data_IF_408134813671
#
_entry.id   IF_408134813671
#
_cell.length_a   1.000
_cell.length_b   1.000
_cell.length_c   1.000
_cell.angle_alpha   90.00
_cell.angle_beta   90.00
_cell.angle_gamma   90.00
#
_symmetry.space_group_name_H-M   'P 1'
#
loop_
_entity.id
_entity.type
_entity.pdbx_description
1 polymer ?
#
# COMPACT_ATOMS: atom_id res chain seq x y z
N UNK A 1 -80.12 12.20 -18.96
CA UNK A 1 -78.89 13.29 -18.71
C UNK A 1 -77.99 12.38 -18.51
N UNK A 2 -76.24 12.26 -18.63
CA UNK A 2 -75.31 11.47 -18.61
C UNK A 2 -74.39 11.12 -17.68
N UNK A 3 -73.07 10.42 -17.64
CA UNK A 3 -72.71 9.69 -18.46
C UNK A 3 -72.11 8.26 -17.44
N UNK A 4 -71.72 7.34 -18.92
CA UNK A 4 -71.09 6.11 -18.64
C UNK A 4 -69.20 6.64 -18.24
N UNK A 5 -68.26 6.30 -17.72
CA UNK A 5 -67.31 7.03 -17.54
C UNK A 5 -66.48 5.50 -16.80
N UNK A 6 -65.45 5.03 -17.84
CA UNK A 6 -64.26 4.34 -18.31
C UNK A 6 -63.36 4.88 -17.05
N UNK A 7 -63.02 4.15 -16.75
CA UNK A 7 -61.18 3.84 -15.37
C UNK A 7 -60.74 3.31 -16.44
N UNK A 8 -60.54 3.94 -17.81
CA UNK A 8 -58.82 3.56 -18.42
C UNK A 8 -57.88 3.56 -18.11
N UNK A 9 -56.93 2.99 -17.99
CA UNK A 9 -55.76 3.26 -17.04
C UNK A 9 -54.58 4.07 -17.97
N UNK A 10 -54.35 5.13 -17.18
CA UNK A 10 -53.38 6.17 -17.64
C UNK A 10 -52.09 5.29 -17.26
N UNK A 11 -51.05 4.78 -17.84
CA UNK A 11 -49.89 4.31 -17.37
C UNK A 11 -49.03 5.95 -17.36
N UNK A 12 -48.62 6.12 -16.27
CA UNK A 12 -47.58 7.09 -16.56
C UNK A 12 -46.25 7.07 -17.19
N UNK A 13 -45.95 8.20 -17.77
CA UNK A 13 -44.39 7.74 -18.50
C UNK A 13 -43.34 7.92 -17.48
N UNK A 14 -42.48 7.43 -17.21
CA UNK A 14 -41.31 7.54 -16.90
C UNK A 14 -40.40 8.69 -16.91
N UNK A 15 -40.53 9.71 -16.19
CA UNK A 15 -39.66 10.97 -16.60
C UNK A 15 -38.59 10.93 -17.07
N UNK A 16 -37.93 11.99 -17.93
CA UNK A 16 -36.66 11.64 -18.58
C UNK A 16 -35.16 11.91 -17.24
N UNK A 17 -34.59 11.55 -17.40
CA UNK A 17 -33.35 11.38 -16.58
C UNK A 17 -32.89 12.78 -16.76
N UNK A 18 -32.36 13.70 -16.44
CA UNK A 18 -31.85 14.99 -16.61
C UNK A 18 -30.60 14.71 -17.14
N UNK A 19 -30.24 15.31 -18.48
CA UNK A 19 -28.87 15.16 -19.28
C UNK A 19 -27.58 16.26 -18.49
N UNK A 20 -26.65 15.26 -18.42
CA UNK A 20 -25.67 16.10 -17.65
C UNK A 20 -25.35 16.82 -18.46
N UNK A 21 -25.35 18.04 -18.37
CA UNK A 21 -24.72 19.35 -18.69
C UNK A 21 -22.93 19.63 -19.34
N UNK A 22 -22.52 18.34 -18.46
CA UNK A 22 -20.92 18.33 -18.98
C UNK A 22 -20.34 17.81 -19.06
N UNK A 23 -19.91 17.51 -20.54
CA UNK A 23 -19.49 16.18 -21.40
C UNK A 23 -18.55 15.42 -20.63
N UNK A 24 -18.05 14.77 -19.90
CA UNK A 24 -16.88 14.14 -19.17
C UNK A 24 -15.91 13.66 -20.18
N UNK A 25 -15.01 13.95 -19.94
CA UNK A 25 -13.51 13.92 -20.81
C UNK A 25 -13.61 12.30 -20.88
N UNK A 26 -13.32 12.02 -22.16
CA UNK A 26 -13.34 10.23 -22.64
C UNK A 26 -11.98 10.03 -22.42
N UNK A 27 -11.53 9.45 -20.63
CA UNK A 27 -10.21 9.11 -20.94
C UNK A 27 -10.83 7.47 -21.29
N UNK A 28 -9.72 7.12 -21.71
CA UNK A 28 -9.06 5.94 -22.41
C UNK A 28 -9.15 5.29 -21.30
N UNK A 29 -10.39 3.91 -20.32
CA UNK A 29 -10.24 3.72 -19.26
C UNK A 29 -9.40 2.32 -19.01
N UNK A 30 -8.37 2.05 -18.62
CA UNK A 30 -8.10 0.77 -19.17
C UNK A 30 -8.88 -0.64 -18.84
N UNK A 31 -8.75 -1.21 -20.01
CA UNK A 31 -9.30 -2.77 -19.65
C UNK A 31 -8.57 -3.65 -18.51
N UNK A 32 -9.05 -4.25 -17.69
CA UNK A 32 -8.26 -5.61 -16.81
C UNK A 32 -9.23 -6.49 -17.30
N UNK A 33 -9.08 -7.48 -18.56
CA UNK A 33 -9.19 -8.32 -18.93
C UNK A 33 -9.14 -9.92 -17.42
N UNK A 34 -9.64 -10.78 -17.82
CA UNK A 34 -9.44 -11.71 -16.90
C UNK A 34 -8.02 -12.18 -17.35
N UNK A 35 -7.33 -12.61 -18.14
CA UNK A 35 -6.28 -12.48 -17.85
C UNK A 35 -5.07 -12.21 -17.14
N UNK A 36 -5.70 -10.36 -16.92
CA UNK A 36 -5.07 -9.43 -16.02
C UNK A 36 -5.28 -9.79 -14.57
N UNK A 37 -6.62 -9.93 -14.27
CA UNK A 37 -7.27 -10.58 -12.91
C UNK A 37 -6.33 -11.81 -12.51
N UNK A 38 -6.55 -12.73 -13.48
CA UNK A 38 -6.03 -13.55 -12.54
C UNK A 38 -3.86 -13.66 -12.20
N UNK A 39 -3.72 -12.97 -13.12
CA UNK A 39 -2.01 -12.69 -12.77
C UNK A 39 -1.95 -11.75 -11.87
N UNK A 40 -3.00 -10.68 -11.53
CA UNK A 40 -3.16 -10.21 -10.40
C UNK A 40 -3.26 -10.83 -8.75
N UNK A 41 -4.56 -12.10 -9.10
CA UNK A 41 -4.52 -12.73 -7.83
C UNK A 41 -3.53 -13.31 -7.77
N UNK A 42 -2.44 -13.97 -8.62
CA UNK A 42 -0.98 -15.02 -8.49
C UNK A 42 -0.33 -14.27 -7.76
N UNK A 43 -0.32 -12.91 -8.19
CA UNK A 43 0.76 -11.65 -7.35
C UNK A 43 0.20 -11.80 -5.91
N UNK A 44 -1.03 -11.39 -5.62
CA UNK A 44 -1.40 -10.73 -4.65
C UNK A 44 -1.08 -12.47 -3.57
N UNK A 45 -1.21 -13.68 -3.97
CA UNK A 45 -0.82 -14.61 -3.20
C UNK A 45 0.56 -15.02 -3.01
N UNK A 46 1.18 -14.94 -4.24
CA UNK A 46 2.95 -14.95 -4.15
C UNK A 46 3.32 -14.36 -3.41
N UNK A 47 3.29 -12.91 -3.31
CA UNK A 47 3.83 -12.22 -2.34
C UNK A 47 4.09 -12.34 -0.88
N UNK A 48 5.32 -12.77 -0.30
CA UNK A 48 5.56 -12.92 0.77
C UNK A 48 6.57 -11.69 1.14
N UNK A 49 6.74 -12.13 2.45
CA UNK A 49 7.28 -11.49 3.49
C UNK A 49 8.83 -12.17 3.65
N UNK A 50 9.36 -11.11 3.08
CA UNK A 50 11.02 -12.50 2.87
C UNK A 50 12.00 -11.94 3.69
N UNK A 51 12.10 -12.78 4.39
CA UNK A 51 13.67 -12.52 6.13
C UNK A 51 14.88 -13.26 5.58
N UNK A 52 15.10 -13.52 4.03
CA UNK A 52 16.32 -14.25 3.52
C UNK A 52 16.59 -13.47 1.93
N UNK A 53 17.30 -12.45 2.01
CA UNK A 53 17.94 -12.06 0.64
C UNK A 53 18.95 -12.78 -0.21
N UNK A 54 19.21 -12.99 -1.21
CA UNK A 54 20.81 -12.82 -2.22
C UNK A 54 21.02 -11.48 -1.93
N UNK A 55 22.60 -11.98 -1.86
CA UNK A 55 23.51 -10.42 -2.11
C UNK A 55 23.81 -10.01 -3.20
N UNK A 56 22.66 -10.08 -4.54
CA UNK A 56 22.72 -9.66 -5.43
C UNK A 56 22.23 -8.64 -5.94
N UNK A 57 23.09 -7.22 -6.52
CA UNK A 57 23.13 -5.50 -6.65
C UNK A 57 21.29 -5.77 -7.36
N UNK A 58 20.91 -4.49 -6.61
CA UNK A 58 19.59 -4.14 -7.04
C UNK A 58 19.85 -2.86 -7.78
N UNK A 59 18.81 -2.89 -9.24
CA UNK A 59 19.18 -1.66 -10.20
C UNK A 59 18.81 -0.06 -9.03
N UNK A 60 19.72 0.84 -9.39
CA UNK A 60 18.76 2.44 -8.34
C UNK A 60 17.65 1.97 -8.73
N UNK A 61 17.98 2.68 -10.34
CA UNK A 61 16.34 3.22 -11.50
C UNK A 61 15.51 1.91 -11.09
N UNK A 62 15.38 0.84 -11.12
CA UNK A 62 14.43 -0.09 -10.92
C UNK A 62 13.56 0.25 -9.28
N UNK A 63 14.55 0.78 -7.56
CA UNK A 63 14.20 1.21 -6.98
C UNK A 63 13.44 2.29 -6.98
N UNK A 64 13.86 3.56 -7.47
CA UNK A 64 13.18 4.74 -8.07
C UNK A 64 12.10 4.63 -8.45
N UNK A 65 12.13 3.91 -9.54
CA UNK A 65 10.59 3.70 -10.76
C UNK A 65 9.39 2.11 -9.52
N UNK A 66 9.85 1.61 -8.41
CA UNK A 66 9.15 0.87 -7.59
C UNK A 66 8.57 1.83 -6.69
N UNK A 67 9.33 3.20 -6.09
CA UNK A 67 8.96 4.37 -5.27
C UNK A 67 8.27 4.97 -5.91
N UNK A 68 8.12 5.32 -7.13
CA UNK A 68 7.36 6.02 -8.19
C UNK A 68 5.70 5.21 -8.91
N UNK A 69 5.56 4.13 -8.26
CA UNK A 69 4.71 3.49 -8.60
C UNK A 69 3.94 3.98 -6.77
N UNK A 70 4.74 3.39 -5.85
CA UNK A 70 3.85 3.66 -4.58
C UNK A 70 3.30 5.01 -4.05
N UNK A 71 4.37 5.84 -4.90
CA UNK A 71 3.28 7.53 -4.42
C UNK A 71 2.54 7.52 -5.59
N UNK A 72 1.85 6.44 -6.10
CA UNK A 72 0.55 6.35 -6.63
C UNK A 72 -0.74 5.90 -6.11
N UNK A 73 -0.85 5.66 -4.57
CA UNK A 73 -1.33 4.62 -3.48
C UNK A 73 -2.21 6.16 -3.07
N UNK A 74 -3.38 5.22 -2.56
CA UNK A 74 -4.50 6.85 -1.99
C UNK A 74 -3.73 7.10 -0.96
N UNK A 75 -4.27 8.56 -0.69
CA UNK A 75 -3.72 9.17 0.51
C UNK A 75 -5.32 10.19 0.92
N UNK A 76 -5.49 10.06 2.40
CA UNK A 76 -6.66 10.67 2.68
C UNK A 76 -6.29 12.80 2.62
N UNK A 77 -7.40 13.34 2.18
CA UNK A 77 -7.00 14.23 1.54
C UNK A 77 -5.94 14.69 0.07
N UNK A 78 -5.20 13.48 -0.54
CA UNK A 78 -4.44 13.61 -1.04
C UNK A 78 -2.99 14.32 -0.60
N UNK A 79 -3.27 13.66 1.10
CA UNK A 79 -2.14 14.39 1.65
C UNK A 79 -0.68 14.08 1.18
N UNK A 80 -0.27 13.05 0.70
CA UNK A 80 1.16 11.80 0.00
C UNK A 80 1.86 12.06 1.40
N UNK A 81 1.93 11.49 2.38
CA UNK A 81 2.55 11.77 3.67
C UNK A 81 3.61 10.90 3.52
N UNK A 82 3.81 9.94 2.65
CA UNK A 82 5.16 9.31 2.62
C UNK A 82 6.41 9.76 2.13
N UNK A 83 7.75 9.48 3.44
CA UNK A 83 9.14 9.44 2.87
C UNK A 83 9.67 8.71 2.67
N UNK A 84 9.96 8.40 1.58
CA UNK A 84 11.24 7.24 1.38
C UNK A 84 12.46 7.39 1.72
N UNK A 85 13.30 7.05 1.91
CA UNK A 85 14.41 6.87 2.39
C UNK A 85 15.51 5.71 2.35
N UNK A 86 16.35 5.84 1.20
CA UNK A 86 17.58 4.96 0.73
C UNK A 86 18.24 5.15 1.56
N UNK A 87 18.51 4.19 2.42
CA UNK A 87 19.96 4.25 3.72
C UNK A 87 20.85 3.36 2.63
N UNK A 88 22.04 4.24 2.37
CA UNK A 88 23.10 3.54 1.91
C UNK A 88 24.21 3.15 2.34
N UNK A 89 24.48 4.41 3.49
CA UNK A 89 25.45 4.55 4.33
C UNK A 89 25.51 3.13 5.36
N UNK A 90 26.77 2.89 5.25
CA UNK A 90 26.83 1.38 6.07
C UNK A 90 27.17 1.31 7.36
N UNK A 91 27.48 2.69 8.40
CA UNK A 91 27.14 2.59 9.20
C UNK A 91 25.82 3.09 10.15
N UNK A 92 25.04 4.01 9.19
CA UNK A 92 23.55 4.12 9.57
C UNK A 92 22.97 2.49 9.51
N UNK A 93 23.46 1.95 8.25
CA UNK A 93 22.80 0.11 8.36
C UNK A 93 23.23 -0.50 9.45
N UNK A 94 24.55 -0.41 10.14
CA UNK A 94 24.87 -1.26 11.49
C UNK A 94 24.10 -0.60 12.51
N UNK A 95 23.99 0.95 12.72
CA UNK A 95 22.72 1.26 13.63
C UNK A 95 21.36 0.44 13.92
N UNK A 96 21.15 0.85 12.69
CA UNK A 96 19.39 -0.09 12.10
C UNK A 96 19.69 -0.90 12.76
N UNK A 97 20.61 -2.06 12.31
CA UNK A 97 20.75 -3.62 12.78
C UNK A 97 20.84 -3.45 14.16
N UNK A 98 21.69 -2.76 14.87
CA UNK A 98 21.82 -2.48 16.18
C UNK A 98 20.55 -2.20 16.99
N UNK A 99 19.92 -1.59 16.33
CA UNK A 99 18.54 -1.08 17.10
C UNK A 99 17.81 -2.26 16.87
N UNK A 100 17.55 -2.97 15.96
CA UNK A 100 16.81 -3.92 15.68
C UNK A 100 17.10 -5.13 16.99
N UNK A 101 18.52 -5.58 16.72
CA UNK A 101 18.40 -6.53 17.47
C UNK A 101 18.30 -6.16 19.45
N UNK A 102 18.52 -5.03 19.79
CA UNK A 102 17.76 -4.58 21.24
C UNK A 102 16.63 -5.49 21.52
N UNK A 103 15.82 -4.37 20.61
CA UNK A 103 14.17 -4.45 20.84
C UNK A 103 13.77 -5.82 20.53
N UNK A 104 14.33 -6.69 19.42
CA UNK A 104 14.64 -8.21 19.51
C UNK A 104 14.89 -9.03 20.61
N UNK A 105 16.15 -8.75 21.39
CA UNK A 105 16.59 -8.66 22.84
C UNK A 105 15.82 -8.40 23.55
N UNK A 106 14.90 -7.49 24.05
CA UNK A 106 14.28 -7.23 25.04
C UNK A 106 12.60 -8.09 24.70
N UNK A 107 12.12 -7.87 23.75
CA UNK A 107 11.06 -8.73 23.47
C UNK A 107 11.24 -10.34 22.77
N UNK A 108 12.65 -10.83 23.33
CA UNK A 108 12.58 -12.09 24.31
C UNK A 108 12.64 -12.83 25.66
N UNK A 109 12.90 -11.51 25.88
CA UNK A 109 12.66 -11.68 27.53
C UNK A 109 11.67 -11.80 28.09
N UNK A 110 10.19 -11.67 27.31
CA UNK A 110 8.89 -11.51 27.55
C UNK A 110 8.80 -13.03 27.10
N UNK A 111 9.65 -13.76 27.18
CA UNK A 111 8.71 -15.55 26.67
C UNK A 111 9.50 -16.30 27.79
N UNK A 112 8.80 -17.44 27.86
CA UNK A 112 9.93 -18.38 28.71
C UNK A 112 9.63 -19.65 27.99
N UNK A 113 10.43 -20.66 28.47
CA UNK A 113 10.44 -22.11 27.89
C UNK A 113 10.35 -22.32 26.39
N UNK A 114 9.48 -23.14 26.08
CA UNK A 114 9.52 -23.51 24.71
C UNK A 114 8.93 -22.25 23.49
N UNK A 115 8.55 -21.19 24.18
CA UNK A 115 8.43 -20.29 23.00
C UNK A 115 9.33 -19.57 23.07
N UNK A 116 10.13 -19.04 24.64
CA UNK A 116 11.35 -18.46 23.76
C UNK A 116 12.43 -19.72 22.64
N UNK A 117 12.66 -20.54 22.92
CA UNK A 117 13.32 -21.34 22.12
C UNK A 117 12.97 -21.48 20.70
N UNK A 118 11.60 -21.26 20.56
CA UNK A 118 10.87 -21.14 18.85
C UNK A 118 10.82 -19.77 18.84
N UNK A 119 10.88 -18.77 19.56
CA UNK A 119 11.34 -17.12 19.10
C UNK A 119 12.75 -17.04 18.19
N UNK A 120 13.13 -17.54 19.32
CA UNK A 120 14.79 -17.38 19.11
C UNK A 120 15.37 -18.64 17.52
N UNK A 121 14.80 -18.67 17.27
CA UNK A 121 15.36 -20.17 15.70
C UNK A 121 14.61 -19.27 14.50
N UNK A 122 13.45 -18.47 15.23
CA UNK A 122 12.85 -17.31 14.13
C UNK A 122 13.89 -15.79 12.98
N UNK A 123 14.10 -16.57 11.85
CA UNK A 123 14.83 -15.48 11.58
C UNK A 123 13.84 -13.96 11.15
N UNK A 124 14.21 -13.56 12.01
CA UNK A 124 13.38 -12.27 12.17
C UNK A 124 13.38 -10.93 11.36
N UNK A 125 14.65 -10.52 10.82
CA UNK A 125 14.96 -9.79 10.43
C UNK A 125 16.22 -10.53 8.44
N UNK A 126 16.26 -9.53 7.55
CA UNK A 126 16.99 -10.00 6.54
C UNK A 126 18.07 -8.98 6.49
N UNK A 127 18.05 -7.96 7.16
CA UNK A 127 18.72 -6.68 7.02
C UNK A 127 20.07 -6.86 6.91
N UNK A 128 21.16 -7.89 7.18
CA UNK A 128 22.10 -7.97 6.97
C UNK A 128 23.01 -8.60 5.65
N UNK A 129 21.89 -9.06 4.71
CA UNK A 129 21.77 -9.86 3.88
C UNK A 129 21.26 -8.50 2.50
N UNK A 130 19.84 -8.28 2.78
CA UNK A 130 19.77 -7.13 1.99
C UNK A 130 20.21 -6.03 1.38
N UNK A 131 20.38 -5.77 0.48
CA UNK A 131 21.26 -4.98 -0.86
C UNK A 131 20.76 -3.97 -0.52
N UNK A 132 19.49 -3.05 -0.77
CA UNK A 132 18.20 -2.41 -0.35
C UNK A 132 18.11 -2.08 1.05
N UNK A 133 18.11 -1.18 1.79
CA UNK A 133 17.55 -0.45 3.01
C UNK A 133 16.69 0.61 2.56
N UNK A 134 15.37 0.58 3.02
CA UNK A 134 14.19 1.81 2.47
C UNK A 134 13.97 1.82 3.84
N UNK A 135 14.05 3.24 4.48
CA UNK A 135 12.82 3.52 5.69
C UNK A 135 11.60 4.43 4.93
N UNK A 136 10.48 3.90 5.51
CA UNK A 136 9.45 4.53 5.19
C UNK A 136 8.66 5.23 6.00
N UNK A 137 9.08 6.70 6.07
CA UNK A 137 8.02 7.57 7.31
C UNK A 137 7.15 8.25 6.54
N UNK A 138 6.05 8.50 7.74
CA UNK A 138 4.53 9.32 7.74
C UNK A 138 5.06 10.78 8.29
N UNK A 139 5.17 12.13 7.46
CA UNK A 139 5.06 13.28 7.69
C UNK A 139 3.81 13.27 7.77
N UNK A 140 3.22 13.65 9.51
CA UNK A 140 2.22 14.50 10.24
C UNK A 140 2.14 15.71 9.24
N UNK A 141 2.66 16.33 9.37
CA UNK A 141 2.24 18.17 8.53
C UNK A 141 2.76 18.11 7.19
N UNK A 142 1.53 17.75 6.67
CA UNK A 142 1.80 17.56 5.27
C UNK A 142 1.60 18.93 4.78
N UNK A 143 2.06 19.42 3.84
CA UNK A 143 1.78 20.79 3.04
C UNK A 143 0.80 20.63 2.13
N UNK A 144 0.58 19.27 1.63
CA UNK A 144 -0.74 18.95 0.54
C UNK A 144 -1.82 18.37 1.81
N UNK A 145 -3.19 17.86 1.12
CA UNK A 145 -4.63 18.19 2.12
C UNK A 145 -4.66 19.20 2.94
N UNK A 146 -5.87 19.94 2.98
CA UNK A 146 -6.38 21.08 3.66
C UNK A 146 -7.03 20.26 5.05
N UNK A 147 -6.69 19.24 5.29
CA UNK A 147 -6.87 18.61 6.73
C UNK A 147 -8.49 17.55 6.65
N UNK A 148 -8.74 17.72 5.85
CA UNK A 148 -10.40 16.46 5.43
C UNK A 148 -9.44 15.29 5.87
N UNK A 149 -10.38 14.88 6.50
CA UNK A 149 -10.22 13.29 7.12
C UNK A 149 -9.50 13.04 8.23
N UNK A 150 -8.27 13.93 8.53
CA UNK A 150 -7.05 13.48 9.89
C UNK A 150 -7.80 14.40 10.82
N UNK A 151 -8.57 15.33 10.42
CA UNK A 151 -9.05 16.17 12.17
C UNK A 151 -9.86 15.55 13.14
N UNK A 152 -10.16 14.08 12.81
CA UNK A 152 -11.01 13.18 13.67
C UNK A 152 -10.65 11.95 13.84
N UNK A 153 -9.30 11.45 12.79
CA UNK A 153 -8.73 10.06 12.74
C UNK A 153 -7.39 10.65 11.98
N UNK A 154 -6.43 11.15 12.93
CA UNK A 154 -4.98 11.26 12.47
C UNK A 154 -4.23 10.32 11.97
N UNK A 155 -4.34 8.94 12.30
CA UNK A 155 -3.91 7.85 11.81
C UNK A 155 -3.99 7.70 10.51
N UNK A 156 -5.10 8.23 9.85
CA UNK A 156 -5.40 8.38 8.67
C UNK A 156 -4.03 8.65 7.44
N UNK A 157 -3.45 8.99 8.10
CA UNK A 157 -1.79 10.04 7.38
C UNK A 157 -0.66 8.49 7.46
N UNK A 158 -0.90 7.63 8.56
CA UNK A 158 -0.11 6.68 8.48
C UNK A 158 -0.32 5.74 7.83
N UNK A 159 -2.19 5.00 7.76
CA UNK A 159 -2.64 4.29 6.97
C UNK A 159 -2.37 4.66 5.47
N UNK A 160 -2.44 5.91 5.30
CA UNK A 160 -1.98 6.00 3.99
C UNK A 160 -0.53 6.01 3.53
N UNK A 161 0.43 5.83 4.47
CA UNK A 161 1.80 5.13 4.04
C UNK A 161 1.63 3.56 3.83
N UNK A 162 0.77 2.94 4.94
CA UNK A 162 0.99 1.47 4.90
C UNK A 162 0.04 1.21 3.47
N UNK A 163 -0.69 1.91 2.83
CA UNK A 163 -1.49 1.59 1.43
C UNK A 163 0.09 2.24 0.73
N UNK A 164 1.01 2.82 0.74
CA UNK A 164 1.87 2.93 -0.20
C UNK A 164 2.91 1.85 -0.14
N UNK A 165 3.34 1.39 1.33
CA UNK A 165 4.14 0.12 1.00
C UNK A 165 3.52 -1.37 0.64
N UNK A 166 2.03 -1.43 0.79
CA UNK A 166 1.39 -2.15 0.10
C UNK A 166 1.83 -2.41 -1.51
N UNK A 167 1.52 -1.19 -2.34
CA UNK A 167 1.52 -1.28 -3.39
C UNK A 167 3.17 -1.34 -4.16
N UNK A 168 3.91 -0.58 -3.04
CA UNK A 168 5.39 -1.01 -3.50
C UNK A 168 5.73 -2.52 -3.36
N UNK A 169 5.34 -3.19 -2.27
CA UNK A 169 5.58 -4.60 -2.14
C UNK A 169 5.09 -5.40 -3.51
N UNK A 170 3.94 -5.24 -3.66
CA UNK A 170 2.90 -5.77 -5.43
C UNK A 170 4.31 -5.17 -6.28
N UNK A 171 4.50 -4.21 -6.49
CA UNK A 171 5.42 -3.77 -7.65
C UNK A 171 7.00 -4.34 -7.44
N UNK A 172 7.34 -4.28 -6.34
CA UNK A 172 8.53 -5.40 -5.98
C UNK A 172 8.55 -6.45 -6.49
N UNK A 173 7.41 -7.28 -6.36
CA UNK A 173 7.08 -8.62 -6.59
C UNK A 173 7.16 -9.04 -7.69
N UNK A 174 6.01 -7.95 -8.45
CA UNK A 174 6.00 -7.95 -10.12
C UNK A 174 7.03 -7.96 -11.12
N UNK A 175 8.28 -7.39 -10.53
CA UNK A 175 9.71 -7.40 -10.94
C UNK A 175 10.39 -8.52 -10.15
N UNK A 176 9.97 -9.49 -9.58
CA UNK A 176 10.64 -10.74 -9.01
C UNK A 176 11.84 -10.10 -7.80
N UNK A 177 11.38 -9.12 -6.83
CA UNK A 177 12.56 -8.56 -5.97
C UNK A 177 11.19 -8.94 -4.51
N UNK A 178 11.66 -9.66 -3.81
CA UNK A 178 11.46 -9.92 -2.49
C UNK A 178 11.64 -8.78 -1.46
N UNK A 179 10.48 -8.45 -1.14
CA UNK A 179 10.70 -7.32 0.11
C UNK A 179 10.04 -7.83 1.61
N UNK A 180 10.54 -7.39 2.59
CA UNK A 180 10.81 -7.87 3.74
C UNK A 180 10.20 -6.85 5.12
N UNK A 181 9.13 -6.63 5.71
CA UNK A 181 9.12 -5.44 6.74
C UNK A 181 9.59 -5.86 7.93
N UNK A 182 10.96 -5.10 8.42
CA UNK A 182 11.14 -4.74 9.92
C UNK A 182 10.61 -4.06 10.37
#
# INVERSE_FOLDING_TARGET
>A
MPLAGDYSAAMTEPAAKPETLFPSPQRDTPEFDAQFQGRLEDLIHWRRDVRRFRADPVEDALIDDLIGLATRSPSVDNSQPWRFVKVTDPGRRADVIKNFKACNADALADYEGAQAQRYATLKLAGLKEATVHLAVFCETETAAGHGLGRKTMPEMLCYSVVGAVNTLWLAARSRGLGMGWV
#
